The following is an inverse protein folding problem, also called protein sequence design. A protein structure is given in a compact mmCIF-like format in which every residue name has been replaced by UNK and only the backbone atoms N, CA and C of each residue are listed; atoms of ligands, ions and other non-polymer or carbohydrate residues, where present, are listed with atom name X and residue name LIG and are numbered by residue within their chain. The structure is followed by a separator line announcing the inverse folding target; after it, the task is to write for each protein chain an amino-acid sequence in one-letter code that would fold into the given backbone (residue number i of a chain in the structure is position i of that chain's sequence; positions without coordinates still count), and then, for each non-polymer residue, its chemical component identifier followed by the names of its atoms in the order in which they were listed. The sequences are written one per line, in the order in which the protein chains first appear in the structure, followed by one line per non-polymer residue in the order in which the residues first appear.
data_IF_061739815690
#
_entry.id   IF_061739815690
#
_cell.length_a   1.000
_cell.length_b   1.000
_cell.length_c   1.000
_cell.angle_alpha   90.00
_cell.angle_beta   90.00
_cell.angle_gamma   90.00
#
_symmetry.space_group_name_H-M   'P 1'
#
loop_
_entity.id
_entity.type
_entity.pdbx_description
1 polymer ?
#
# COMPACT_ATOMS: atom_id res chain seq x y z
N UNK A 1 10.23 10.23 -15.32
CA UNK A 1 8.61 9.97 -15.15
C UNK A 1 8.58 9.28 -16.12
N UNK A 2 7.55 8.21 -15.83
CA UNK A 2 7.19 7.59 -17.09
C UNK A 2 5.53 7.39 -16.80
N UNK A 3 4.96 7.75 -17.94
CA UNK A 3 3.15 8.04 -18.05
C UNK A 3 2.68 6.85 -18.42
N UNK A 4 1.96 6.49 -17.79
CA UNK A 4 0.70 5.10 -18.52
C UNK A 4 -0.07 5.70 -18.27
N UNK A 5 -1.16 5.32 -19.33
CA UNK A 5 -2.27 5.54 -20.52
C UNK A 5 -3.65 4.71 -19.78
N UNK A 6 -4.29 5.11 -19.22
CA UNK A 6 -5.70 4.19 -19.50
C UNK A 6 -6.70 4.78 -20.87
N UNK A 7 -7.15 3.60 -20.89
CA UNK A 7 -8.23 4.13 -22.07
C UNK A 7 -9.16 3.37 -22.03
N UNK A 8 -10.71 3.44 -22.13
CA UNK A 8 -12.02 3.09 -22.11
C UNK A 8 -11.53 2.50 -23.93
N UNK A 9 -11.41 1.12 -23.79
CA UNK A 9 -11.46 0.19 -24.85
C UNK A 9 -13.13 0.57 -25.54
N UNK A 10 -13.31 1.04 -26.47
CA UNK A 10 -14.62 0.69 -27.32
C UNK A 10 -14.78 -0.06 -28.26
N UNK A 11 -15.51 -1.07 -27.83
CA UNK A 11 -15.51 -1.97 -29.68
C UNK A 11 -16.48 -1.95 -30.41
N UNK A 12 -17.65 -1.61 -29.78
CA UNK A 12 -19.24 -1.06 -30.59
C UNK A 12 -19.39 0.48 -30.09
N UNK A 13 -19.90 1.38 -30.95
CA UNK A 13 -20.84 2.42 -29.77
C UNK A 13 -22.37 2.04 -31.59
N UNK A 14 -23.13 1.50 -30.57
CA UNK A 14 -24.59 1.77 -30.95
C UNK A 14 -25.55 2.90 -30.74
N UNK A 15 -26.59 3.19 -31.38
CA UNK A 15 -27.55 4.51 -31.51
C UNK A 15 -28.25 3.62 -30.17
N UNK A 16 -28.75 4.53 -29.55
CA UNK A 16 -29.67 4.62 -28.07
C UNK A 16 -30.90 3.56 -28.28
N UNK A 17 -31.37 4.24 -29.52
CA UNK A 17 -32.76 4.13 -29.68
C UNK A 17 -33.02 3.22 -30.73
N UNK A 18 -32.25 3.14 -31.55
CA UNK A 18 -31.96 2.43 -32.85
C UNK A 18 -31.47 0.65 -33.04
N UNK A 19 -30.40 1.22 -31.88
CA UNK A 19 -29.64 -0.58 -31.88
C UNK A 19 -28.63 -0.49 -33.17
N UNK A 20 -28.76 0.11 -34.29
CA UNK A 20 -27.81 0.51 -35.01
C UNK A 20 -26.23 0.57 -34.47
N UNK A 21 -25.61 -0.08 -35.11
CA UNK A 21 -23.73 0.37 -35.16
C UNK A 21 -23.83 1.95 -36.00
N UNK A 22 -23.17 2.61 -34.91
CA UNK A 22 -23.15 3.46 -35.71
C UNK A 22 -21.30 3.37 -35.91
N UNK A 23 -20.45 3.48 -35.44
CA UNK A 23 -18.68 2.96 -35.11
C UNK A 23 -19.03 1.93 -34.93
N UNK A 24 -17.59 1.44 -35.50
CA UNK A 24 -16.40 -0.18 -35.03
C UNK A 24 -15.27 1.02 -34.92
N UNK A 25 -15.32 0.67 -33.49
CA UNK A 25 -13.70 1.20 -33.56
C UNK A 25 -11.95 0.83 -33.64
N UNK A 26 -11.51 0.94 -34.33
CA UNK A 26 -10.01 0.46 -34.63
C UNK A 26 -9.03 0.14 -33.87
N UNK A 27 -8.06 -1.04 -33.85
CA UNK A 27 -6.88 -1.01 -32.88
C UNK A 27 -6.61 0.73 -32.26
N UNK A 28 -6.70 0.61 -30.86
CA UNK A 28 -6.20 1.99 -30.30
C UNK A 28 -7.20 2.91 -30.35
N UNK A 29 -8.14 3.15 -30.79
CA UNK A 29 -9.06 3.70 -30.38
C UNK A 29 -10.01 3.79 -29.52
N UNK A 30 -9.91 5.36 -28.44
CA UNK A 30 -10.37 5.26 -26.98
C UNK A 30 -12.23 6.40 -27.00
N UNK A 31 -12.40 6.31 -26.35
CA UNK A 31 -13.93 7.21 -25.97
C UNK A 31 -13.06 8.27 -25.13
N UNK A 32 -12.17 7.82 -23.83
CA UNK A 32 -11.47 8.59 -23.00
C UNK A 32 -10.21 8.44 -22.89
N UNK A 33 -9.44 9.08 -22.48
CA UNK A 33 -7.71 8.44 -22.59
C UNK A 33 -7.61 9.01 -21.08
N UNK A 34 -6.88 8.74 -20.43
CA UNK A 34 -6.71 9.19 -18.87
C UNK A 34 -4.83 9.19 -19.02
N UNK A 35 -4.33 10.00 -18.74
CA UNK A 35 -2.95 9.50 -18.14
C UNK A 35 -2.35 10.03 -16.86
N UNK A 36 -1.99 9.31 -16.03
CA UNK A 36 -1.14 8.88 -14.91
C UNK A 36 0.52 9.42 -14.95
N UNK A 37 1.09 10.57 -14.10
CA UNK A 37 2.39 10.09 -13.79
C UNK A 37 2.48 8.94 -12.76
N UNK A 38 3.81 9.04 -13.04
CA UNK A 38 4.32 7.84 -11.99
C UNK A 38 6.19 7.75 -11.64
N UNK A 39 6.23 8.03 -10.53
CA UNK A 39 8.04 8.37 -10.59
C UNK A 39 7.98 7.15 -9.09
N UNK A 40 9.42 6.46 -9.56
CA UNK A 40 9.58 5.60 -9.13
C UNK A 40 11.07 6.26 -8.03
N UNK A 41 11.20 6.05 -6.48
CA UNK A 41 12.16 5.90 -6.34
C UNK A 41 13.00 4.51 -5.86
N UNK A 42 13.92 4.53 -7.05
CA UNK A 42 14.82 3.10 -6.90
C UNK A 42 15.61 3.18 -5.99
N UNK A 43 15.77 4.26 -5.01
CA UNK A 43 16.60 3.89 -3.28
C UNK A 43 15.34 3.10 -2.45
N UNK A 44 14.54 3.78 -2.30
CA UNK A 44 13.63 3.33 -1.34
C UNK A 44 12.69 2.30 -1.93
N UNK A 45 12.72 2.12 -3.62
CA UNK A 45 11.90 0.73 -4.01
C UNK A 45 9.84 1.52 -3.73
N UNK A 46 9.55 2.77 -3.78
CA UNK A 46 8.48 3.13 -3.83
C UNK A 46 7.95 4.05 -5.39
N UNK A 47 7.00 3.10 -5.74
CA UNK A 47 6.10 3.90 -7.15
C UNK A 47 5.21 4.76 -6.64
N UNK A 48 5.32 6.41 -6.80
CA UNK A 48 4.19 7.44 -6.32
C UNK A 48 3.50 7.18 -7.72
N UNK A 49 2.34 7.20 -7.30
CA UNK A 49 1.03 7.62 -8.04
C UNK A 49 -0.04 8.14 -8.11
N UNK A 50 -0.44 9.04 -9.11
CA UNK A 50 -0.96 10.75 -8.93
C UNK A 50 -2.14 10.03 -9.16
N UNK A 51 -2.48 10.31 -7.69
CA UNK A 51 -4.25 10.37 -7.49
C UNK A 51 -5.33 10.69 -7.69
N UNK A 52 -5.96 10.81 -9.23
CA UNK A 52 -6.93 10.90 -10.27
C UNK A 52 -8.03 10.56 -10.30
N UNK A 53 -9.30 11.08 -10.27
CA UNK A 53 -10.86 10.12 -10.16
C UNK A 53 -10.88 9.37 -10.84
N UNK A 54 -10.33 9.08 -12.28
CA UNK A 54 -10.21 7.85 -12.65
C UNK A 54 -9.50 6.66 -13.19
N UNK A 55 -8.41 6.68 -11.48
CA UNK A 55 -7.95 5.96 -11.00
C UNK A 55 -7.95 4.14 -10.90
N UNK A 56 -7.43 3.24 -11.84
CA UNK A 56 -7.55 2.03 -10.91
C UNK A 56 -8.00 1.36 -9.55
N UNK A 57 -8.62 0.90 -9.12
CA UNK A 57 -8.00 0.18 -7.74
C UNK A 57 -6.61 -0.41 -7.74
N UNK A 58 -6.01 -0.36 -6.06
CA UNK A 58 -4.88 -0.84 -5.97
C UNK A 58 -4.63 -2.57 -6.48
N UNK A 59 -5.58 -3.29 -6.57
CA UNK A 59 -6.00 -4.29 -6.41
C UNK A 59 -5.70 -4.64 -8.48
N UNK A 60 -6.56 -3.56 -8.85
CA UNK A 60 -5.99 -3.75 -10.47
C UNK A 60 -4.68 -3.48 -10.86
N UNK A 61 -3.99 -2.65 -10.45
CA UNK A 61 -2.69 -1.69 -10.50
C UNK A 61 -1.94 -2.97 -10.32
N UNK A 62 -1.79 -3.51 -8.82
CA UNK A 62 -0.86 -5.09 -8.63
C UNK A 62 -0.96 -5.83 -9.61
N UNK A 63 -1.92 -5.97 -9.94
CA UNK A 63 -2.20 -7.29 -11.18
C UNK A 63 -1.14 -6.48 -12.50
N UNK A 64 -1.30 -4.97 -12.88
CA UNK A 64 -0.91 -5.12 -13.67
C UNK A 64 0.75 -4.20 -13.96
N UNK A 65 1.15 -3.93 -12.55
CA UNK A 65 2.17 -3.66 -12.43
C UNK A 65 3.40 -4.73 -12.42
N UNK A 66 2.49 -6.03 -11.45
CA UNK A 66 3.46 -7.49 -11.92
C UNK A 66 3.10 -7.82 -13.38
N UNK A 67 2.62 -8.04 -13.68
CA UNK A 67 2.43 -8.23 -15.59
C UNK A 67 3.31 -7.09 -16.09
N UNK A 68 3.04 -6.69 -16.02
CA UNK A 68 4.10 -5.51 -16.83
C UNK A 68 5.42 -6.13 -16.77
N UNK A 69 6.02 -6.13 -15.32
CA UNK A 69 7.59 -6.44 -14.36
C UNK A 69 7.72 -7.58 -14.90
N UNK A 70 6.80 -8.49 -15.39
CA UNK A 70 7.04 -9.55 -15.25
C UNK A 70 8.20 -10.59 -16.16
N UNK A 71 8.62 -10.14 -17.48
CA UNK A 71 8.96 -10.67 -18.12
C UNK A 71 10.75 -10.35 -17.71
N UNK A 72 10.56 -8.51 -17.64
CA UNK A 72 11.88 -8.09 -17.33
C UNK A 72 12.35 -9.24 -15.84
N UNK A 73 11.61 -9.01 -15.18
CA UNK A 73 11.92 -9.38 -13.79
C UNK A 73 12.54 -11.48 -14.04
N UNK A 74 11.95 -11.99 -14.87
CA UNK A 74 12.45 -13.13 -15.08
C UNK A 74 13.74 -13.52 -15.87
N UNK A 75 13.65 -12.47 -16.69
CA UNK A 75 15.07 -12.36 -18.10
C UNK A 75 16.56 -11.75 -16.72
N UNK A 76 15.93 -11.10 -15.72
CA UNK A 76 17.09 -10.21 -15.29
C UNK A 76 17.28 -10.38 -13.90
N UNK A 77 16.45 -11.20 -13.45
CA UNK A 77 16.26 -11.42 -11.74
C UNK A 77 14.95 -13.08 -11.59
N UNK A 78 15.70 -13.95 -12.15
CA UNK A 78 15.14 -15.46 -12.32
C UNK A 78 14.97 -15.81 -10.81
N UNK A 79 15.51 -15.32 -9.90
CA UNK A 79 15.78 -16.15 -8.59
C UNK A 79 14.54 -15.07 -7.51
N UNK A 80 14.65 -13.72 -7.96
CA UNK A 80 13.82 -12.69 -7.08
C UNK A 80 12.40 -13.01 -7.43
N UNK A 81 11.87 -12.77 -6.25
CA UNK A 81 10.02 -12.77 -6.22
C UNK A 81 10.12 -11.00 -6.28
N UNK A 82 8.87 -10.48 -6.86
CA UNK A 82 8.41 -9.06 -6.76
C UNK A 82 7.30 -9.15 -6.18
N UNK A 83 6.62 -8.45 -5.13
CA UNK A 83 5.41 -7.69 -4.61
C UNK A 83 4.93 -6.83 -4.52
N UNK A 84 3.78 -5.91 -4.85
CA UNK A 84 3.51 -4.71 -5.47
C UNK A 84 2.64 -4.79 -3.70
N UNK A 85 2.79 -3.67 -2.78
CA UNK A 85 1.82 -3.53 -1.98
C UNK A 85 1.51 -1.78 -1.69
N UNK A 86 0.42 -1.86 -1.23
CA UNK A 86 0.18 -0.28 -0.67
C UNK A 86 1.07 0.00 0.30
N UNK A 87 1.37 1.32 0.24
CA UNK A 87 1.69 2.39 1.38
C UNK A 87 0.63 2.57 2.41
N UNK A 88 0.64 2.50 3.97
CA UNK A 88 -0.54 2.82 4.15
C UNK A 88 0.22 3.83 5.50
N UNK A 89 -1.06 4.07 6.05
CA UNK A 89 -0.39 4.84 7.05
C UNK A 89 -0.84 4.34 8.52
N UNK A 90 0.58 4.69 9.24
CA UNK A 90 0.69 4.17 10.71
C UNK A 90 -0.61 4.89 11.63
N UNK A 91 -0.58 5.60 11.52
CA UNK A 91 -1.45 6.87 12.28
C UNK A 91 -2.85 6.12 12.97
N UNK A 92 -3.47 5.51 11.34
CA UNK A 92 -4.58 4.89 11.28
C UNK A 92 -4.58 3.16 12.45
N UNK A 93 -3.58 2.68 12.40
CA UNK A 93 -3.20 1.89 13.30
C UNK A 93 -2.92 2.01 14.28
N UNK A 94 -2.36 3.20 14.92
CA UNK A 94 -2.34 3.84 16.31
C UNK A 94 -3.98 4.22 16.74
N UNK A 95 -4.77 4.45 16.47
CA UNK A 95 -5.68 4.93 16.39
C UNK A 95 -6.56 3.82 16.71
N UNK A 96 -6.53 2.25 16.23
CA UNK A 96 -7.12 1.49 16.45
C UNK A 96 -6.92 0.78 17.65
N UNK A 97 -5.44 0.82 17.92
CA UNK A 97 -4.88 -0.29 19.06
C UNK A 97 -5.36 1.18 20.18
N UNK A 98 -5.48 2.34 20.52
CA UNK A 98 -6.11 3.18 20.83
C UNK A 98 -7.46 3.01 21.42
N UNK A 99 -8.08 3.07 20.13
CA UNK A 99 -9.39 3.20 20.53
C UNK A 99 -9.95 1.66 21.10
N UNK A 100 -9.23 0.53 20.59
CA UNK A 100 -9.95 -1.17 21.19
C UNK A 100 -9.86 -1.08 22.83
N UNK A 101 -11.14 -1.81 23.20
CA UNK A 101 -11.30 -2.44 24.43
C UNK A 101 -10.89 -3.77 24.37
N UNK A 102 -10.39 -4.29 22.87
CA UNK A 102 -10.38 -5.43 22.45
C UNK A 102 -10.74 -6.27 21.20
N UNK A 103 -9.81 -7.42 20.84
CA UNK A 103 -10.05 -8.04 19.75
C UNK A 103 -10.92 -9.37 19.35
N UNK A 104 -12.03 -9.09 18.26
CA UNK A 104 -12.25 -10.56 18.26
C UNK A 104 -11.40 -11.10 17.28
N UNK A 105 -10.95 -10.42 15.98
CA UNK A 105 -9.90 -11.22 15.34
C UNK A 105 -8.65 -10.10 14.70
N UNK A 106 -7.13 -10.46 14.96
CA UNK A 106 -6.70 -9.68 14.19
C UNK A 106 -5.43 -10.79 13.33
N UNK A 107 -6.04 -10.10 11.96
CA UNK A 107 -4.92 -10.67 10.68
C UNK A 107 -3.93 -10.11 10.15
N UNK A 108 -3.08 -10.65 10.51
CA UNK A 108 -1.64 -9.85 9.57
C UNK A 108 -0.92 -10.23 8.18
N UNK A 109 -0.82 -9.91 6.85
CA UNK A 109 -0.20 -10.25 6.07
C UNK A 109 0.77 -9.61 5.02
N UNK A 110 2.21 -9.87 5.63
CA UNK A 110 3.70 -9.02 5.65
C UNK A 110 4.24 -9.96 4.31
N UNK A 111 5.23 -9.07 3.88
CA UNK A 111 6.31 -9.73 2.79
C UNK A 111 7.22 -8.95 3.38
N UNK A 112 8.53 -9.08 2.74
CA UNK A 112 9.86 -8.66 3.20
C UNK A 112 10.40 -8.42 2.36
N UNK A 113 11.18 -6.77 2.14
CA UNK A 113 11.86 -5.90 1.04
C UNK A 113 13.30 -6.50 1.14
N UNK A 114 13.68 -6.33 -0.29
CA UNK A 114 15.41 -6.70 -0.34
C UNK A 114 16.31 -5.70 -0.28
N UNK A 115 15.63 -4.28 0.02
CA UNK A 115 16.11 -2.90 -0.10
C UNK A 115 16.87 -2.78 1.49
N UNK A 116 18.27 -2.65 1.70
CA UNK A 116 18.93 -2.48 3.27
C UNK A 116 18.62 -1.12 3.59
N UNK A 117 18.01 -0.12 3.24
CA UNK A 117 17.82 1.05 3.85
C UNK A 117 16.75 1.08 4.48
N UNK A 118 15.69 -0.10 4.72
CA UNK A 118 14.91 -0.30 5.92
C UNK A 118 15.13 -0.11 7.28
N UNK A 119 16.47 -0.37 7.52
CA UNK A 119 16.86 -0.60 9.32
C UNK A 119 17.11 0.36 9.57
N UNK A 120 17.23 1.99 8.97
CA UNK A 120 17.08 3.01 9.99
C UNK A 120 16.14 3.38 10.18
N UNK A 121 15.69 3.56 11.19
CA UNK A 121 14.49 4.04 12.54
C UNK A 121 13.10 3.41 12.40
N UNK A 122 13.59 1.89 12.41
CA UNK A 122 12.73 0.88 12.99
C UNK A 122 12.87 0.83 14.55
N UNK A 123 12.17 -0.31 15.31
CA UNK A 123 12.21 -0.49 16.60
C UNK A 123 13.34 -1.71 16.34
N UNK A 124 14.32 -1.71 16.71
CA UNK A 124 15.21 -3.13 16.74
C UNK A 124 14.67 -4.31 17.01
N UNK A 125 13.39 -4.39 17.83
CA UNK A 125 12.51 -5.94 17.47
C UNK A 125 12.14 -6.22 16.19
N UNK A 126 11.40 -4.73 15.86
CA UNK A 126 10.86 -5.43 14.35
C UNK A 126 12.12 -5.27 13.13
N UNK A 127 13.32 -4.76 13.12
CA UNK A 127 14.47 -5.38 12.50
C UNK A 127 14.84 -6.30 12.52
N UNK A 128 14.83 -6.87 13.77
CA UNK A 128 15.28 -8.58 14.04
C UNK A 128 14.19 -9.43 13.20
N UNK A 129 12.64 -9.20 13.25
CA UNK A 129 11.82 -10.02 12.27
C UNK A 129 12.57 -9.74 10.97
N UNK A 130 12.70 -8.34 10.44
CA UNK A 130 12.56 -8.58 8.89
C UNK A 130 13.77 -9.33 8.52
N UNK A 131 15.15 -8.80 9.43
CA UNK A 131 16.19 -9.55 8.79
C UNK A 131 16.20 -11.11 9.26
N UNK A 132 15.74 -11.77 10.17
CA UNK A 132 15.57 -13.24 10.13
C UNK A 132 15.02 -13.96 9.12
N UNK A 133 13.46 -12.79 8.51
CA UNK A 133 12.80 -13.65 7.49
C UNK A 133 13.59 -13.28 6.34
N UNK A 134 14.30 -12.48 6.30
CA UNK A 134 14.88 -12.66 4.79
C UNK A 134 16.40 -13.53 4.87
N UNK A 135 17.03 -13.90 6.22
CA UNK A 135 17.90 -14.83 6.22
C UNK A 135 17.55 -15.97 5.85
N UNK A 136 16.40 -16.23 5.98
CA UNK A 136 15.15 -18.05 6.08
C UNK A 136 14.90 -17.68 4.79
N UNK A 137 15.06 -17.34 3.40
CA UNK A 137 14.34 -16.51 2.49
C UNK A 137 12.89 -16.70 2.54
N UNK A 138 11.87 -16.25 3.51
CA UNK A 138 10.73 -15.97 3.87
C UNK A 138 10.02 -15.47 3.10
N UNK A 139 8.89 -15.27 2.06
CA UNK A 139 8.66 -14.55 0.99
C UNK A 139 7.41 -13.75 1.76
N UNK A 140 6.94 -14.68 2.00
CA UNK A 140 5.62 -14.37 2.93
C UNK A 140 5.32 -14.59 4.10
N UNK A 141 4.27 -13.70 5.07
CA UNK A 141 4.28 -14.55 6.25
C UNK A 141 2.69 -13.80 6.58
N UNK A 142 1.78 -14.92 7.32
CA UNK A 142 0.55 -14.81 7.29
C UNK A 142 0.50 -15.03 9.20
N UNK A 143 -0.01 -14.07 10.03
CA UNK A 143 -0.34 -14.06 11.37
C UNK A 143 -1.75 -13.81 11.48
N UNK A 144 -2.34 -14.80 12.41
CA UNK A 144 -3.86 -15.02 13.06
C UNK A 144 -3.88 -15.17 14.21
N UNK A 145 -4.93 -14.23 14.73
CA UNK A 145 -5.21 -14.46 16.06
C UNK A 145 -6.94 -14.15 15.98
N UNK A 146 -7.88 -15.06 16.67
CA UNK A 146 -9.47 -14.61 16.66
C UNK A 146 -9.19 -15.08 18.21
N UNK A 147 -10.82 -14.49 19.09
CA UNK A 147 -11.33 -15.09 20.13
C UNK A 147 -12.01 -16.42 19.08
N UNK A 148 -12.63 -16.86 20.81
CA UNK A 148 -13.40 -17.53 21.12
C UNK A 148 -14.61 -17.03 20.59
N UNK A 149 -15.74 -18.40 19.96
CA UNK A 149 -17.26 -18.03 19.82
C UNK A 149 -18.07 -17.02 20.85
N UNK A 150 -18.38 -16.02 20.78
CA UNK A 150 -19.09 -14.67 21.25
C UNK A 150 -18.07 -14.18 22.58
N UNK A 151 -16.70 -14.67 22.57
CA UNK A 151 -15.73 -14.02 23.71
C UNK A 151 -15.06 -13.32 22.48
N UNK A 152 -14.44 -11.64 23.69
CA UNK A 152 -13.39 -10.79 22.85
C UNK A 152 -11.58 -11.25 23.98
N UNK A 153 -10.53 -11.08 22.87
CA UNK A 153 -9.45 -10.91 23.18
C UNK A 153 -9.09 -9.64 23.99
N UNK A 154 -8.95 -9.89 25.22
CA UNK A 154 -8.10 -8.83 25.83
C UNK A 154 -7.46 -7.94 25.02
N UNK A 155 -6.00 -8.71 24.71
CA UNK A 155 -5.26 -7.92 24.18
C UNK A 155 -4.77 -9.27 23.24
N UNK A 156 -4.03 -8.76 22.20
CA UNK A 156 -3.18 -9.55 21.64
C UNK A 156 -1.38 -10.23 21.89
N UNK A 157 -1.06 -10.84 21.25
CA UNK A 157 0.55 -11.18 21.01
C UNK A 157 1.05 -10.08 21.02
N UNK A 158 2.59 -9.81 21.27
CA UNK A 158 3.03 -8.43 21.44
C UNK A 158 3.62 -9.08 19.69
N UNK A 159 3.70 -10.50 19.49
CA UNK A 159 3.69 -10.83 17.51
C UNK A 159 3.43 -10.09 17.08
N UNK A 160 1.70 -10.35 17.00
CA UNK A 160 1.31 -9.90 16.16
C UNK A 160 1.10 -7.93 15.88
N UNK A 161 1.50 -7.58 17.29
CA UNK A 161 1.43 -6.05 17.28
C UNK A 161 3.08 -5.95 16.42
N UNK A 162 3.81 -6.71 16.64
CA UNK A 162 5.11 -6.38 15.83
C UNK A 162 4.57 -6.68 14.12
N UNK A 163 4.24 -7.36 13.59
CA UNK A 163 3.39 -7.83 12.36
C UNK A 163 2.93 -6.97 12.11
N UNK A 164 1.98 -6.53 12.36
CA UNK A 164 1.13 -4.86 12.37
C UNK A 164 1.77 -4.21 11.98
N UNK A 165 2.92 -3.88 12.78
CA UNK A 165 3.89 -2.62 12.54
C UNK A 165 4.50 -2.73 11.40
N UNK A 166 5.04 -3.94 10.83
CA UNK A 166 5.32 -4.21 9.45
C UNK A 166 4.42 -3.75 8.35
N UNK A 167 3.77 -4.45 9.01
CA UNK A 167 2.34 -4.13 7.47
C UNK A 167 1.94 -2.42 7.15
N UNK A 168 2.31 -1.91 7.80
CA UNK A 168 2.20 -0.45 7.59
C UNK A 168 2.39 -0.74 6.08
N UNK A 169 4.25 -0.97 5.94
CA UNK A 169 4.95 -0.98 4.81
C UNK A 169 4.77 -1.85 3.97
N UNK A 170 5.03 -3.84 4.26
CA UNK A 170 5.12 -4.92 3.62
C UNK A 170 3.76 -5.39 3.18
N UNK A 171 2.63 -5.17 3.48
CA UNK A 171 1.51 -5.77 3.93
C UNK A 171 0.33 -5.10 4.27
N UNK A 172 -0.31 -5.87 4.97
CA UNK A 172 -2.27 -5.18 5.18
C UNK A 172 -2.09 -6.15 6.78
N UNK A 173 -2.95 -5.67 7.29
CA UNK A 173 -3.25 -6.05 8.34
C UNK A 173 -5.10 -5.91 8.45
N UNK A 174 -5.63 -6.59 9.27
CA UNK A 174 -7.73 -6.31 9.51
C UNK A 174 -7.58 -6.99 10.75
N UNK A 175 -8.06 -6.05 11.26
CA UNK A 175 -8.64 -5.88 13.29
C UNK A 175 -10.24 -5.92 12.58
N UNK A 176 -10.39 -7.11 13.65
CA UNK A 176 -11.98 -6.81 14.08
C UNK A 176 -11.89 -6.74 15.86
N UNK A 177 -12.56 -5.36 16.24
CA UNK A 177 -12.30 -5.18 17.39
C UNK A 177 -13.77 -4.31 18.05
N UNK A 178 -13.81 -4.06 19.12
CA UNK A 178 -14.70 -3.76 19.72
C UNK A 178 -14.14 -2.33 20.54
N UNK A 179 -14.48 -1.36 20.02
CA UNK A 179 -14.40 0.34 20.47
C UNK A 179 -14.71 0.40 21.83
N UNK A 180 -14.34 2.21 22.03
CA UNK A 180 -14.74 2.64 23.48
C UNK A 180 -15.96 2.60 23.80
N UNK A 181 -17.15 2.71 22.66
CA UNK A 181 -18.71 2.51 22.55
C UNK A 181 -19.33 1.36 22.59
N UNK A 182 -18.02 0.13 22.94
CA UNK A 182 -18.96 -1.39 23.09
C UNK A 182 -19.34 -1.63 21.50
N UNK A 183 -19.34 -0.97 20.34
CA UNK A 183 -19.22 -1.18 19.10
C UNK A 183 -18.30 -1.90 18.20
N UNK A 184 -18.94 -3.10 17.42
CA UNK A 184 -17.98 -3.50 16.50
C UNK A 184 -17.84 -3.31 15.93
N UNK A 185 -16.31 -2.71 14.92
CA UNK A 185 -15.55 -1.62 14.14
C UNK A 185 -14.85 -3.31 13.36
N UNK A 186 -14.89 -2.88 11.98
CA UNK A 186 -13.77 -3.87 11.20
C UNK A 186 -12.93 -2.90 10.76
N UNK A 187 -11.77 -2.63 11.29
CA UNK A 187 -10.33 -1.87 10.48
C UNK A 187 -9.24 -2.67 9.39
N UNK A 188 -9.15 -2.21 8.29
CA UNK A 188 -8.31 -2.95 7.30
C UNK A 188 -7.35 -1.56 6.69
N UNK A 189 -5.91 -1.88 6.47
CA UNK A 189 -4.94 -1.36 6.22
C UNK A 189 -5.23 -0.59 4.74
N UNK A 190 -5.81 -1.36 4.00
CA UNK A 190 -5.94 -1.24 2.48
C UNK A 190 -7.13 0.25 2.54
N UNK A 191 -8.06 0.38 3.49
CA UNK A 191 -8.64 1.44 3.63
C UNK A 191 -8.08 2.94 3.82
N UNK A 192 -6.24 2.81 4.08
CA UNK A 192 -5.75 4.01 4.84
C UNK A 192 -4.37 4.18 4.02
N UNK A 193 -4.53 3.99 2.16
CA UNK A 193 -3.46 4.58 2.02
C UNK A 193 -2.27 5.88 1.80
N UNK A 194 -1.54 6.23 1.91
CA UNK A 194 -0.95 7.32 1.95
C UNK A 194 -0.93 8.08 1.02
N UNK A 195 -1.22 9.46 1.09
CA UNK A 195 -1.71 10.31 0.53
C UNK A 195 -1.23 11.35 0.41
N UNK A 196 -0.23 12.32 -0.24
CA UNK A 196 0.43 13.32 -0.28
C UNK A 196 -0.41 14.38 -0.96
N UNK A 197 -0.21 16.02 -0.96
CA UNK A 197 -0.60 16.32 -2.02
C UNK A 197 0.98 17.39 -2.39
N UNK A 198 1.20 17.40 -3.53
CA UNK A 198 2.09 17.76 -4.02
C UNK A 198 1.28 19.17 -5.22
N UNK A 199 2.08 20.51 -4.68
CA UNK A 199 1.34 21.57 -5.60
C UNK A 199 2.06 21.29 -6.80
N UNK A 200 1.16 21.89 -7.52
CA UNK A 200 1.33 21.93 -8.89
C UNK A 200 2.29 23.42 -9.56
N UNK A 201 1.69 24.36 -8.65
CA UNK A 201 2.01 25.76 -8.70
C UNK A 201 3.56 26.36 -9.46
N UNK A 202 3.61 26.74 -10.17
CA UNK A 202 5.03 27.19 -11.24
C UNK A 202 4.86 28.81 -10.31
N UNK A 203 3.88 28.76 -9.86
CA UNK A 203 4.45 30.59 -9.06
C UNK A 203 5.26 30.93 -8.02
N UNK A 204 5.72 29.76 -7.86
CA UNK A 204 6.43 29.26 -6.53
C UNK A 204 7.81 28.20 -6.73
N UNK A 205 7.95 28.27 -8.16
CA UNK A 205 9.10 27.18 -8.41
C UNK A 205 9.66 28.20 -9.51
N UNK A 206 11.36 28.18 -9.73
CA UNK A 206 11.72 28.16 -10.56
C UNK A 206 12.41 27.45 -11.78
N UNK A 207 11.96 25.82 -11.35
CA UNK A 207 12.42 25.17 -12.74
C UNK A 207 11.73 23.88 -12.46
N UNK A 208 11.53 22.73 -13.59
CA UNK A 208 10.62 21.85 -13.57
C UNK A 208 11.68 20.55 -12.37
N UNK A 209 13.15 20.77 -12.22
CA UNK A 209 13.75 20.16 -11.26
C UNK A 209 13.16 19.85 -9.91
N UNK A 210 12.77 21.39 -9.23
CA UNK A 210 12.27 22.03 -8.28
C UNK A 210 10.77 20.98 -8.28
N UNK A 211 9.89 21.06 -9.12
CA UNK A 211 8.80 19.69 -9.35
C UNK A 211 9.42 18.24 -8.80
N UNK A 212 10.54 18.05 -9.27
CA UNK A 212 11.11 16.46 -9.05
C UNK A 212 11.59 16.14 -7.86
N UNK A 213 12.31 17.81 -7.12
CA UNK A 213 12.32 17.61 -5.43
C UNK A 213 11.19 17.63 -4.98
N UNK A 214 10.15 18.05 -4.85
CA UNK A 214 9.13 18.09 -4.30
C UNK A 214 8.39 16.87 -4.36
N UNK A 215 8.09 15.90 -5.43
CA UNK A 215 8.12 14.63 -5.49
C UNK A 215 8.70 13.57 -4.73
N UNK A 216 10.32 13.91 -4.90
CA UNK A 216 10.83 13.00 -3.95
C UNK A 216 10.84 13.49 -2.54
N UNK A 217 10.93 14.56 -2.30
CA UNK A 217 10.72 14.97 -1.11
C UNK A 217 9.29 14.40 -0.37
N UNK A 218 8.12 14.39 -1.00
CA UNK A 218 6.97 13.69 -0.83
C UNK A 218 6.83 12.30 -0.56
N UNK A 219 7.99 11.38 -1.33
CA UNK A 219 7.87 10.33 -1.70
C UNK A 219 8.55 9.84 0.01
N UNK A 220 9.62 10.24 0.30
CA UNK A 220 10.52 10.72 1.72
C UNK A 220 9.38 10.80 2.74
N UNK A 221 8.48 11.90 2.56
CA UNK A 221 7.49 12.14 3.65
C UNK A 221 6.06 11.00 3.80
N UNK A 222 5.95 10.07 2.82
CA UNK A 222 5.19 9.09 2.65
C UNK A 222 5.91 8.06 3.58
N UNK A 223 7.16 7.78 2.87
CA UNK A 223 7.60 6.76 3.41
C UNK A 223 7.96 6.32 4.95
N UNK A 224 8.21 8.03 5.57
CA UNK A 224 8.08 8.34 7.30
C UNK A 224 6.30 7.75 7.72
N UNK A 225 5.68 8.48 7.28
CA UNK A 225 3.82 8.36 7.21
C UNK A 225 3.64 6.65 8.09
N UNK A 226 4.78 6.00 7.36
CA UNK A 226 4.43 4.32 6.75
C UNK A 226 5.15 3.96 8.22
N UNK A 227 6.50 4.69 9.07
CA UNK A 227 6.59 4.08 10.04
C UNK A 227 6.11 3.63 10.63
N UNK A 228 6.85 2.87 11.47
CA UNK A 228 5.69 2.32 12.98
C UNK A 228 5.17 3.30 13.44
N UNK A 229 4.24 3.48 13.55
CA UNK A 229 3.39 4.37 15.07
C UNK A 229 3.61 4.37 16.43
N UNK A 230 4.05 5.73 16.98
CA UNK A 230 4.52 5.55 18.21
C UNK A 230 3.69 4.79 19.40
N UNK A 231 2.66 5.27 19.12
CA UNK A 231 1.58 4.53 19.75
C UNK A 231 1.87 2.92 20.24
N UNK A 232 2.01 2.27 18.92
CA UNK A 232 1.88 0.41 18.44
C UNK A 232 3.41 0.70 19.00
N UNK A 233 4.49 0.84 19.01
CA UNK A 233 6.23 0.53 19.56
C UNK A 233 5.98 0.91 21.46
N UNK A 234 5.09 2.16 21.63
CA UNK A 234 4.71 1.84 23.28
C UNK A 234 3.97 0.77 24.03
N UNK A 235 3.24 0.26 22.59
CA UNK A 235 2.33 -1.04 23.52
C UNK A 235 3.18 -1.96 23.69
N UNK A 236 4.02 -2.86 22.20
CA UNK A 236 5.30 -3.52 22.20
C UNK A 236 6.26 -3.35 22.79
N UNK A 237 6.79 -2.04 23.87
CA UNK A 237 7.87 -2.00 24.84
C UNK A 237 7.15 -2.50 26.41
N UNK A 238 5.63 -2.35 26.25
CA UNK A 238 4.63 -2.15 27.60
C UNK A 238 4.54 -3.90 27.77
N UNK A 239 4.38 -4.43 27.03
CA UNK A 239 4.40 -6.30 26.51
C UNK A 239 4.68 -6.94 28.16
#
# INVERSE_FOLDING_TARGET
MVVFLKFDKVDVVRKTISRVQTYAAGFGESSKIYEYRFVFDPVLHILAIEDSPSLPSASVLYKVLNEVFKDARRKLYPSFRMSVDELTSSASLDNVIKESKGYYSFKTEITFSNSNDFIEGLEELLEGVEAEMKDKGIDKLEHKESSDKDSIMTDVSTIALVYAGLSCKFGNTEISYKDKSNKKKVFKMADYPVRKRVSESMKKRASILDYYYDVKNTINAANNESRTGSGLLKKIRKG
#
